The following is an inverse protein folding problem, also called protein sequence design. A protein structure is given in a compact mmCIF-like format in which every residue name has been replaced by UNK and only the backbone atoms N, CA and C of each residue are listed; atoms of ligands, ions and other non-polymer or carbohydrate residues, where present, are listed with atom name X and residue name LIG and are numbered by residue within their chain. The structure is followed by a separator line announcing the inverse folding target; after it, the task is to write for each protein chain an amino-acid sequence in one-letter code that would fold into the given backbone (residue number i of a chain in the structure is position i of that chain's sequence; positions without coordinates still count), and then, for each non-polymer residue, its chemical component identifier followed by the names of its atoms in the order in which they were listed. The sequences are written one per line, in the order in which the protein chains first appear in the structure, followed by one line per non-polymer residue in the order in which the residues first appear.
data_IF_412444633802
#
_entry.id   IF_412444633802
#
_cell.length_a   1.000
_cell.length_b   1.000
_cell.length_c   1.000
_cell.angle_alpha   90.00
_cell.angle_beta   90.00
_cell.angle_gamma   90.00
#
_symmetry.space_group_name_H-M   'P 1'
#
loop_
_entity.id
_entity.type
_entity.pdbx_description
1 polymer ?
#
# COMPACT_ATOMS: atom_id res chain seq x y z
N UNK A 1 17.96 -1.85 19.18
CA UNK A 1 18.04 -2.64 18.06
C UNK A 1 18.85 -3.44 17.93
N UNK A 2 19.33 -4.62 17.48
CA UNK A 2 20.51 -5.29 17.16
C UNK A 2 21.04 -5.18 15.74
N UNK A 3 21.80 -4.80 15.25
CA UNK A 3 22.48 -3.87 14.34
C UNK A 3 21.81 -5.46 13.24
N UNK A 4 21.25 -4.57 11.92
CA UNK A 4 20.80 -5.39 10.93
C UNK A 4 22.02 -5.96 10.34
N UNK A 5 21.26 -7.45 9.96
CA UNK A 5 22.20 -8.11 9.36
C UNK A 5 22.33 -8.23 7.64
N UNK A 6 20.91 -7.35 7.53
CA UNK A 6 21.32 -6.85 6.11
C UNK A 6 22.46 -5.76 5.43
N UNK A 7 22.75 -6.10 4.77
CA UNK A 7 23.79 -4.82 4.37
C UNK A 7 23.24 -3.88 3.08
N UNK A 8 23.02 -2.70 3.27
CA UNK A 8 22.52 -1.85 1.85
C UNK A 8 23.50 -1.71 1.09
N UNK A 9 22.47 -1.46 -0.16
CA UNK A 9 23.15 -1.71 -1.38
C UNK A 9 22.94 0.15 -2.22
N UNK A 10 24.21 0.29 -2.90
CA UNK A 10 24.46 1.46 -4.19
C UNK A 10 23.56 0.99 -5.16
N UNK A 11 23.05 1.69 -6.16
CA UNK A 11 22.07 1.92 -7.22
C UNK A 11 23.62 0.37 -8.23
N UNK A 12 24.75 1.06 -8.44
CA UNK A 12 25.57 0.51 -8.27
C UNK A 12 25.85 -1.03 -8.39
N UNK A 13 26.00 -1.11 -6.88
CA UNK A 13 26.02 -2.24 -6.17
C UNK A 13 24.83 -3.02 -6.43
N UNK A 14 23.26 -3.03 -6.90
CA UNK A 14 22.28 -3.10 -7.50
C UNK A 14 22.50 -3.75 -9.03
N UNK A 15 23.34 -2.91 -9.70
CA UNK A 15 23.14 -3.60 -11.02
C UNK A 15 24.31 -4.36 -11.68
N UNK A 16 24.99 -4.30 -10.35
CA UNK A 16 26.66 -5.44 -10.20
C UNK A 16 25.50 -6.58 -9.79
N UNK A 17 24.54 -6.61 -8.74
CA UNK A 17 24.77 -8.08 -8.22
C UNK A 17 23.38 -8.72 -9.52
N UNK A 18 22.74 -7.77 -10.08
CA UNK A 18 21.85 -8.32 -11.25
C UNK A 18 22.73 -9.39 -11.91
N UNK A 19 23.48 -8.37 -12.48
CA UNK A 19 24.59 -9.01 -13.50
C UNK A 19 25.06 -10.64 -13.18
N UNK A 20 25.28 -11.25 -11.68
CA UNK A 20 25.78 -11.95 -10.97
C UNK A 20 25.36 -13.70 -11.87
N UNK A 21 25.68 -14.50 -11.39
CA UNK A 21 25.28 -16.16 -11.91
C UNK A 21 24.65 -16.10 -11.15
N UNK A 22 24.84 -16.39 -9.33
CA UNK A 22 24.38 -16.66 -8.73
C UNK A 22 23.47 -15.60 -7.86
N UNK A 23 22.80 -14.84 -9.11
CA UNK A 23 21.82 -13.62 -8.33
C UNK A 23 20.28 -14.25 -8.05
N UNK A 24 19.64 -15.57 -8.54
CA UNK A 24 18.39 -15.82 -8.22
C UNK A 24 18.99 -16.59 -7.17
N UNK A 25 20.04 -17.61 -6.78
CA UNK A 25 19.89 -18.24 -5.85
C UNK A 25 20.13 -17.81 -4.19
N UNK A 26 20.96 -16.25 -4.44
CA UNK A 26 21.34 -15.24 -3.61
C UNK A 26 19.90 -14.47 -2.83
N UNK A 27 19.26 -14.02 -3.87
CA UNK A 27 17.50 -13.52 -3.91
C UNK A 27 16.84 -14.90 -2.74
N UNK A 28 17.28 -15.41 -3.46
CA UNK A 28 15.79 -16.97 -2.86
C UNK A 28 16.55 -17.14 -1.72
N UNK A 29 17.50 -17.67 -1.34
CA UNK A 29 18.25 -17.36 -0.02
C UNK A 29 18.14 -16.12 1.51
N UNK A 30 18.68 -15.40 0.85
CA UNK A 30 17.57 -13.68 1.38
C UNK A 30 16.17 -13.54 1.46
N UNK A 31 15.28 -14.17 1.07
CA UNK A 31 14.13 -13.84 1.18
C UNK A 31 13.35 -15.24 2.15
N UNK A 32 14.34 -16.74 2.24
CA UNK A 32 13.91 -17.64 2.92
C UNK A 32 14.31 -17.55 4.38
N UNK A 33 15.73 -16.21 4.22
CA UNK A 33 16.46 -15.66 6.09
C UNK A 33 14.89 -14.79 6.79
N UNK A 34 14.22 -14.19 5.63
CA UNK A 34 13.00 -13.29 5.98
C UNK A 34 11.67 -13.72 6.39
N UNK A 35 11.57 -14.86 5.59
CA UNK A 35 10.23 -16.10 6.05
C UNK A 35 10.25 -16.58 7.29
N UNK A 36 11.49 -17.21 7.48
CA UNK A 36 11.70 -17.64 8.85
C UNK A 36 12.39 -17.08 10.10
N UNK A 37 12.01 -15.51 10.28
CA UNK A 37 11.95 -14.59 11.12
C UNK A 37 10.92 -15.18 11.99
N UNK A 38 11.37 -15.45 13.36
CA UNK A 38 10.02 -15.12 14.08
C UNK A 38 8.88 -14.37 14.50
N UNK A 39 7.60 -14.04 14.09
CA UNK A 39 6.82 -13.09 14.30
C UNK A 39 6.69 -12.28 15.41
N UNK A 40 6.47 -10.92 15.73
CA UNK A 40 6.57 -10.43 17.25
C UNK A 40 5.15 -9.49 17.26
N UNK A 41 3.94 -10.38 18.21
CA UNK A 41 3.04 -9.35 19.23
C UNK A 41 2.02 -10.21 19.91
N UNK A 42 0.69 -9.95 19.34
CA UNK A 42 -0.87 -10.63 19.58
C UNK A 42 -1.89 -10.55 18.76
N UNK A 43 -2.71 -11.27 18.38
CA UNK A 43 -4.00 -11.12 17.64
C UNK A 43 -5.45 -11.18 18.54
N UNK A 44 -5.33 -10.66 19.71
CA UNK A 44 -6.08 -10.54 20.52
C UNK A 44 -7.42 -10.10 19.96
N UNK A 45 -7.68 -9.21 19.23
CA UNK A 45 -8.74 -8.40 18.65
C UNK A 45 -9.67 -9.03 17.21
N UNK A 46 -8.48 -9.31 16.53
CA UNK A 46 -8.70 -10.33 15.18
C UNK A 46 -9.45 -11.85 15.45
N UNK A 47 -9.00 -12.05 17.10
CA UNK A 47 -9.96 -13.44 17.01
C UNK A 47 -10.82 -13.29 18.19
N UNK A 48 -11.78 -12.10 17.99
CA UNK A 48 -13.01 -11.93 18.82
C UNK A 48 -14.04 -12.53 18.10
N UNK A 49 -15.31 -13.27 18.89
CA UNK A 49 -16.27 -14.13 18.12
C UNK A 49 -16.99 -12.82 17.07
N UNK A 50 -17.20 -11.71 17.59
CA UNK A 50 -18.22 -10.70 16.91
C UNK A 50 -17.37 -10.23 15.56
N UNK A 51 -15.95 -10.39 15.46
CA UNK A 51 -14.82 -10.07 14.24
C UNK A 51 -14.75 -10.68 13.23
N UNK A 52 -15.31 -12.25 13.33
CA UNK A 52 -15.03 -12.84 12.40
C UNK A 52 -15.66 -12.75 10.69
N UNK A 53 -16.64 -12.51 10.78
CA UNK A 53 -17.73 -12.18 9.77
C UNK A 53 -16.96 -10.86 9.07
N UNK A 54 -15.71 -10.13 9.56
CA UNK A 54 -15.27 -8.62 9.36
C UNK A 54 -14.13 -9.03 9.01
N UNK A 55 -13.81 -10.65 9.03
CA UNK A 55 -12.66 -10.27 8.24
C UNK A 55 -12.44 -11.32 6.68
N UNK A 56 -12.25 -10.64 5.92
CA UNK A 56 -11.92 -11.36 4.52
C UNK A 56 -11.35 -13.33 4.48
N UNK A 57 -10.59 -13.78 5.31
CA UNK A 57 -10.04 -14.49 5.37
C UNK A 57 -10.13 -15.21 6.94
N UNK A 58 -10.48 -16.78 6.64
CA UNK A 58 -10.51 -17.24 8.40
C UNK A 58 -8.87 -17.90 8.23
N UNK A 59 -7.99 -18.16 7.36
CA UNK A 59 -6.62 -18.52 7.13
C UNK A 59 -5.89 -17.51 7.19
N UNK A 60 -6.18 -16.65 6.71
CA UNK A 60 -5.37 -15.29 7.15
C UNK A 60 -6.08 -14.41 8.09
N UNK A 61 -5.54 -15.19 9.51
CA UNK A 61 -5.15 -14.83 10.18
C UNK A 61 -3.66 -13.70 10.09
N UNK A 62 -3.96 -12.85 10.04
CA UNK A 62 -2.53 -11.82 9.99
C UNK A 62 -1.79 -12.02 11.04
N UNK A 63 -1.36 -13.12 11.38
CA UNK A 63 -1.17 -13.90 12.06
C UNK A 63 -1.20 -13.21 13.51
N UNK A 64 -1.60 -13.61 14.83
CA UNK A 64 -0.93 -13.77 16.41
C UNK A 64 -0.04 -12.68 16.69
N UNK A 65 0.53 -11.37 15.95
CA UNK A 65 1.73 -10.83 15.98
C UNK A 65 1.91 -9.56 16.07
N UNK A 66 0.69 -8.47 15.22
CA UNK A 66 0.36 -7.41 15.25
C UNK A 66 -0.45 -6.46 15.32
N UNK A 67 -0.57 -5.42 16.51
CA UNK A 67 -1.55 -4.88 17.01
C UNK A 67 -2.15 -4.04 15.73
N UNK A 68 -3.80 -4.30 16.10
CA UNK A 68 -4.58 -3.92 15.04
C UNK A 68 -5.15 -2.33 15.43
N UNK A 69 -5.52 -1.35 14.51
CA UNK A 69 -6.26 0.08 14.55
C UNK A 69 -6.97 -0.43 16.16
N UNK A 70 -7.13 -0.46 17.20
CA UNK A 70 -8.20 -0.32 18.19
C UNK A 70 -9.35 0.38 17.54
N UNK A 71 -10.33 -0.56 17.95
CA UNK A 71 -11.74 0.18 17.12
C UNK A 71 -12.25 1.20 18.17
N UNK A 72 -12.78 2.56 18.30
CA UNK A 72 -13.50 3.61 19.19
C UNK A 72 -14.53 2.31 19.79
N UNK A 73 -15.26 2.92 20.92
CA UNK A 73 -15.58 1.77 21.64
C UNK A 73 -17.23 1.47 20.94
N UNK A 74 -17.70 -0.15 21.28
CA UNK A 74 -18.39 -0.95 21.32
C UNK A 74 -17.48 -1.29 20.06
N UNK A 75 -18.09 -3.17 20.26
CA UNK A 75 -16.98 -3.79 19.02
C UNK A 75 -18.01 -3.56 17.55
N UNK A 76 -18.55 -2.17 17.25
CA UNK A 76 -19.46 -2.37 15.86
C UNK A 76 -17.98 -2.00 14.76
N UNK A 77 -16.92 -0.93 15.34
CA UNK A 77 -16.17 -0.15 14.40
C UNK A 77 -15.40 -0.70 14.17
N UNK A 78 -14.92 -2.28 14.27
CA UNK A 78 -13.66 -2.70 13.51
C UNK A 78 -13.82 -3.38 12.15
N UNK A 79 -12.85 -2.21 11.54
CA UNK A 79 -11.86 -2.72 10.62
C UNK A 79 -10.67 -3.27 10.46
N UNK A 80 -10.09 -4.25 9.63
CA UNK A 80 -8.85 -5.25 9.67
C UNK A 80 -7.91 -4.08 9.43
N UNK A 81 -7.47 -2.96 9.60
CA UNK A 81 -6.33 -2.03 9.12
C UNK A 81 -4.99 -2.09 10.05
N UNK A 82 -3.81 -1.61 9.63
CA UNK A 82 -2.42 -1.56 10.47
C UNK A 82 -1.50 -0.23 9.81
N UNK A 83 -1.05 0.29 10.72
CA UNK A 83 0.09 1.46 10.29
C UNK A 83 1.01 0.50 9.73
N UNK A 84 1.81 1.08 8.62
CA UNK A 84 3.01 0.90 8.00
C UNK A 84 3.58 1.90 7.82
N UNK A 85 4.94 1.80 8.14
CA UNK A 85 6.39 2.80 7.86
C UNK A 85 6.51 2.77 6.78
N UNK A 86 7.53 3.68 6.44
CA UNK A 86 7.99 4.05 5.36
C UNK A 86 9.68 4.21 5.74
N UNK A 87 10.76 4.24 4.99
CA UNK A 87 12.08 4.61 5.75
C UNK A 87 12.26 6.21 5.87
N UNK A 88 12.27 5.97 7.47
CA UNK A 88 11.91 7.15 7.93
C UNK A 88 11.19 8.35 8.19
N UNK A 89 9.69 7.92 7.62
CA UNK A 89 8.66 8.22 7.50
C UNK A 89 7.61 7.11 8.58
N UNK A 90 7.54 7.32 9.84
CA UNK A 90 6.60 6.89 10.06
C UNK A 90 5.18 6.73 9.78
N UNK A 91 4.23 5.62 10.00
CA UNK A 91 2.60 5.30 9.57
C UNK A 91 2.30 5.97 8.42
N UNK A 92 3.09 5.91 6.84
CA UNK A 92 3.33 6.48 5.72
C UNK A 92 2.23 6.20 5.29
N UNK A 93 1.34 4.62 5.82
CA UNK A 93 0.31 4.08 5.03
C UNK A 93 -0.13 3.36 6.37
N UNK A 94 -1.36 3.20 5.78
CA UNK A 94 -2.92 1.97 6.88
C UNK A 94 -2.91 1.04 5.36
N UNK A 95 -2.57 -0.10 6.27
CA UNK A 95 -2.90 -1.09 4.94
C UNK A 95 -4.00 -1.88 5.72
N UNK A 96 -4.92 -2.12 4.90
CA UNK A 96 -6.24 -2.95 4.77
C UNK A 96 -6.52 -3.92 4.05
N UNK A 97 -7.02 -5.33 4.81
CA UNK A 97 -7.84 -6.05 3.72
C UNK A 97 -8.57 -5.34 2.66
N UNK A 98 -8.12 -6.48 1.48
CA UNK A 98 -9.85 -6.50 0.82
C UNK A 98 -10.92 -6.42 1.20
N UNK A 99 -12.21 -5.23 0.72
CA UNK A 99 -13.49 -4.83 1.96
C UNK A 99 -14.11 -6.05 1.22
N UNK A 100 -15.16 -6.05 2.17
CA UNK A 100 -16.47 -6.52 2.31
C UNK A 100 -17.59 -5.69 2.47
N UNK A 101 -18.65 -6.07 2.38
CA UNK A 101 -20.00 -4.96 1.67
C UNK A 101 -19.99 -4.18 3.20
N UNK A 102 -20.24 -5.58 4.16
CA UNK A 102 -20.10 -4.99 5.85
C UNK A 102 -19.45 -3.96 6.09
N UNK A 103 -18.00 -3.86 5.50
CA UNK A 103 -17.05 -3.05 6.50
C UNK A 103 -16.85 -1.74 5.05
N UNK A 104 -17.73 -1.46 4.29
CA UNK A 104 -17.54 -0.10 3.50
C UNK A 104 -17.75 1.05 4.32
N UNK A 105 -18.43 0.95 5.38
CA UNK A 105 -19.23 2.53 5.90
C UNK A 105 -17.76 2.41 6.84
N UNK A 106 -17.20 1.69 7.48
CA UNK A 106 -16.04 1.57 8.57
C UNK A 106 -14.45 2.47 7.65
N UNK A 107 -14.71 1.65 6.05
CA UNK A 107 -13.58 2.17 5.34
C UNK A 107 -13.71 3.45 5.04
N UNK A 108 -15.16 3.77 4.77
CA UNK A 108 -15.06 5.49 4.57
C UNK A 108 -14.68 6.49 5.37
N UNK A 109 -15.26 5.58 7.31
CA UNK A 109 -14.76 6.70 8.32
C UNK A 109 -13.65 6.60 8.28
N UNK A 110 -12.52 5.23 8.58
CA UNK A 110 -11.31 4.99 7.99
C UNK A 110 -10.52 6.01 7.58
N UNK A 111 -10.69 6.50 6.38
CA UNK A 111 -10.30 7.19 5.02
C UNK A 111 -10.77 9.14 5.51
N UNK A 112 -11.37 9.25 6.16
CA UNK A 112 -12.04 10.69 6.70
C UNK A 112 -11.18 10.95 8.38
N UNK A 113 -11.59 9.79 8.86
CA UNK A 113 -10.52 9.85 10.31
C UNK A 113 -9.44 10.48 10.12
N UNK A 114 -8.59 9.70 9.41
CA UNK A 114 -7.09 9.65 9.31
C UNK A 114 -6.84 10.67 8.40
N UNK A 115 -7.34 11.51 7.92
CA UNK A 115 -7.42 12.46 6.81
C UNK A 115 -7.01 12.28 5.51
N UNK A 116 -6.76 10.97 5.01
CA UNK A 116 -5.90 10.56 4.09
C UNK A 116 -6.85 10.84 2.34
N UNK A 117 -5.82 11.31 1.78
CA UNK A 117 -5.98 11.93 0.63
C UNK A 117 -6.18 11.00 -0.35
N UNK A 118 -5.27 9.73 -0.53
CA UNK A 118 -4.64 8.96 -1.24
C UNK A 118 -5.48 7.42 -1.34
N UNK A 119 -5.44 6.86 -1.90
CA UNK A 119 -6.27 5.38 -1.94
C UNK A 119 -5.66 4.62 -2.67
N UNK A 120 -4.67 3.58 -3.31
CA UNK A 120 -4.39 2.51 -3.63
C UNK A 120 -4.82 1.27 -3.87
N UNK A 121 -5.65 0.69 -4.52
CA UNK A 121 -6.48 -0.46 -5.07
C UNK A 121 -5.54 -1.65 -5.76
N UNK A 122 -5.28 -2.71 -5.24
CA UNK A 122 -4.13 -3.91 -6.02
C UNK A 122 -4.93 -4.74 -6.07
N UNK A 123 -6.21 -5.01 -6.40
CA UNK A 123 -7.35 -6.04 -6.43
C UNK A 123 -8.26 -5.47 -7.51
N UNK A 124 -8.36 -6.62 -7.83
CA UNK A 124 -9.35 -6.99 -9.71
C UNK A 124 -10.74 -6.10 -8.66
N UNK A 125 -11.72 -5.82 -9.64
CA UNK A 125 -13.20 -5.36 -9.64
C UNK A 125 -13.64 -7.06 -10.02
N UNK A 126 -14.57 -7.41 -9.35
CA UNK A 126 -15.97 -8.43 -9.80
C UNK A 126 -17.11 -8.28 -9.28
N UNK A 127 -18.21 -7.91 -10.21
CA UNK A 127 -19.82 -7.69 -9.79
C UNK A 127 -20.40 -8.12 -9.59
N UNK A 128 -20.34 -9.50 -9.52
CA UNK A 128 -21.08 -10.64 -9.24
C UNK A 128 -20.89 -11.52 -7.93
N UNK A 129 -19.39 -11.47 -7.32
CA UNK A 129 -19.67 -12.82 -6.34
C UNK A 129 -18.87 -11.93 -4.91
N UNK A 130 -19.56 -13.09 -4.10
CA UNK A 130 -19.42 -12.90 -2.75
C UNK A 130 -18.26 -12.74 -2.19
N UNK A 131 -17.18 -13.43 -2.70
CA UNK A 131 -15.81 -13.73 -2.61
C UNK A 131 -14.95 -12.62 -2.65
N UNK A 132 -15.68 -11.22 -3.74
CA UNK A 132 -14.10 -10.26 -4.43
C UNK A 132 -14.20 -8.87 -3.37
N UNK A 133 -13.38 -8.47 -3.73
CA UNK A 133 -13.75 -6.78 -3.60
C UNK A 133 -14.53 -5.80 -3.94
N UNK A 134 -15.40 -5.25 -2.46
CA UNK A 134 -17.30 -5.07 -2.69
C UNK A 134 -16.65 -3.32 -3.09
N UNK A 135 -17.10 -3.03 -4.29
CA UNK A 135 -17.29 -1.50 -4.70
C UNK A 135 -17.74 -0.81 -3.70
N UNK A 136 -16.92 0.03 -3.28
CA UNK A 136 -16.83 0.99 -2.16
C UNK A 136 -17.03 2.63 -2.88
N UNK A 137 -17.64 2.83 -3.79
CA UNK A 137 -17.47 3.84 -5.17
C UNK A 137 -18.74 3.75 -6.36
N UNK A 138 -19.07 4.24 -7.13
CA UNK A 138 -19.87 4.68 -7.98
C UNK A 138 -18.93 4.80 -8.96
N UNK A 139 -19.18 3.81 -10.43
CA UNK A 139 -18.02 4.05 -11.01
C UNK A 139 -18.21 5.20 -12.08
N UNK A 140 -17.30 6.34 -12.62
CA UNK A 140 -17.71 7.70 -13.44
C UNK A 140 -18.56 7.33 -14.29
N UNK A 141 -18.69 6.43 -14.73
CA UNK A 141 -20.07 5.97 -15.95
C UNK A 141 -21.52 6.09 -15.19
N UNK A 142 -21.15 6.33 -13.83
CA UNK A 142 -22.15 6.73 -12.80
C UNK A 142 -22.19 8.13 -12.09
N UNK A 143 -21.66 8.82 -12.23
CA UNK A 143 -21.27 9.78 -11.86
C UNK A 143 -22.17 10.93 -10.99
N UNK A 144 -23.39 10.57 -11.50
CA UNK A 144 -24.57 10.95 -11.00
C UNK A 144 -25.22 10.61 -9.50
N UNK A 145 -24.93 9.27 -9.36
CA UNK A 145 -25.31 8.52 -8.01
C UNK A 145 -23.94 8.81 -7.28
N UNK A 146 -24.70 8.87 -5.93
CA UNK A 146 -23.54 9.65 -4.98
C UNK A 146 -23.54 7.96 -3.97
N UNK A 147 -22.68 7.48 -3.71
CA UNK A 147 -21.97 6.52 -2.85
C UNK A 147 -22.24 6.88 -1.20
N UNK A 148 -23.71 6.50 -0.36
CA UNK A 148 -22.93 7.12 0.72
C UNK A 148 -22.63 6.11 2.07
N UNK A 149 -21.90 6.23 2.75
CA UNK A 149 -21.28 5.75 3.84
C UNK A 149 -21.43 6.31 5.08
N UNK A 150 -22.62 5.99 6.05
CA UNK A 150 -23.24 6.70 7.43
C UNK A 150 -23.11 8.09 6.71
N UNK A 151 -23.02 9.51 7.48
CA UNK A 151 -22.17 11.01 7.17
C UNK A 151 -21.80 11.06 5.77
N UNK A 152 -21.19 10.23 5.26
CA UNK A 152 -20.45 10.46 4.37
C UNK A 152 -20.41 10.71 2.64
N UNK A 153 -20.68 11.59 2.06
CA UNK A 153 -21.68 10.99 0.75
C UNK A 153 -20.26 11.51 -0.22
N UNK A 154 -20.12 10.29 -0.82
CA UNK A 154 -18.90 10.24 -2.09
C UNK A 154 -19.56 10.00 -3.41
N UNK A 155 -18.59 11.20 -4.33
CA UNK A 155 -18.94 11.70 -5.44
C UNK A 155 -18.04 11.45 -6.52
N UNK A 156 -17.87 10.21 -7.36
CA UNK A 156 -17.16 10.60 -8.55
C UNK A 156 -16.68 11.74 -9.58
N UNK A 157 -15.79 12.64 -9.29
CA UNK A 157 -15.51 13.59 -10.33
C UNK A 157 -15.08 13.48 -11.23
N UNK A 158 -13.77 12.68 -11.38
CA UNK A 158 -13.04 12.55 -12.86
C UNK A 158 -12.54 10.82 -12.39
N UNK A 159 -12.53 10.42 -13.13
CA UNK A 159 -11.70 9.36 -14.24
C UNK A 159 -10.61 9.34 -15.25
N UNK A 160 -9.33 9.08 -15.04
CA UNK A 160 -8.21 8.97 -16.26
C UNK A 160 -7.48 7.68 -16.06
N UNK A 161 -7.92 6.90 -17.34
CA UNK A 161 -7.36 5.90 -17.93
C UNK A 161 -5.85 5.86 -18.11
N UNK A 162 -4.54 5.26 -17.07
CA UNK A 162 -3.20 5.48 -17.46
C UNK A 162 -3.18 4.06 -17.80
N UNK A 163 -1.61 4.02 -17.99
CA UNK A 163 -1.08 2.50 -18.84
C UNK A 163 -0.82 1.45 -17.60
N UNK A 164 -2.16 1.16 -17.35
CA UNK A 164 -2.00 -0.07 -16.40
C UNK A 164 -2.29 0.21 -15.18
N UNK A 165 -3.42 1.57 -14.77
CA UNK A 165 -3.92 1.56 -13.84
C UNK A 165 -5.18 2.72 -14.08
N UNK A 166 -6.30 3.10 -13.14
CA UNK A 166 -7.16 3.89 -13.43
C UNK A 166 -6.74 5.18 -12.20
N UNK A 167 -7.02 6.38 -12.67
CA UNK A 167 -6.80 7.26 -11.36
C UNK A 167 -8.17 7.80 -11.44
N UNK A 168 -8.75 7.68 -10.49
CA UNK A 168 -10.55 8.32 -10.09
C UNK A 168 -9.85 9.45 -9.04
N UNK A 169 -10.98 10.59 -9.13
CA UNK A 169 -10.82 11.69 -8.30
C UNK A 169 -11.78 11.36 -7.49
N UNK A 170 -12.31 11.12 -6.02
CA UNK A 170 -13.00 11.22 -5.32
C UNK A 170 -13.82 12.92 -4.43
N UNK A 171 -14.74 13.52 -4.47
CA UNK A 171 -15.41 14.39 -3.49
C UNK A 171 -16.10 13.37 -2.32
N UNK A 172 -15.49 13.40 -1.15
CA UNK A 172 -16.44 12.72 0.02
C UNK A 172 -16.53 14.25 0.67
N UNK A 173 -17.93 14.79 0.85
CA UNK A 173 -18.33 15.24 2.09
C UNK A 173 -19.31 14.94 3.10
N UNK A 174 -19.13 15.23 4.16
CA UNK A 174 -18.88 14.74 4.99
C UNK A 174 -20.80 15.75 5.75
N UNK A 175 -22.13 15.04 5.68
CA UNK A 175 -23.22 15.62 5.63
C UNK A 175 -23.28 16.28 6.80
N UNK A 176 -23.05 16.24 8.00
CA UNK A 176 -23.12 16.56 9.44
C UNK A 176 -22.93 18.34 9.19
N UNK A 177 -21.05 17.78 8.62
CA UNK A 177 -19.79 19.26 9.48
C UNK A 177 -19.58 20.03 7.95
N UNK A 178 -20.79 19.67 6.58
CA UNK A 178 -20.66 20.56 5.84
C UNK A 178 -19.18 20.56 4.57
N UNK A 179 -18.23 19.48 5.21
CA UNK A 179 -16.81 19.63 5.35
C UNK A 179 -16.78 18.72 3.97
N UNK A 180 -15.58 19.67 3.24
CA UNK A 180 -15.31 18.25 1.64
C UNK A 180 -13.80 18.64 1.26
N UNK A 181 -13.47 16.92 0.71
CA UNK A 181 -11.95 16.63 0.68
C UNK A 181 -12.43 15.60 -0.54
N UNK A 182 -10.94 16.47 -1.28
CA UNK A 182 -10.48 15.52 -2.44
C UNK A 182 -9.92 14.36 -2.27
N UNK A 183 -10.14 12.95 -2.57
CA UNK A 183 -9.69 11.95 -2.66
C UNK A 183 -9.46 11.25 -3.87
N UNK A 184 -7.45 11.40 -4.11
CA UNK A 184 -7.17 10.54 -4.99
C UNK A 184 -7.50 9.10 -4.65
N UNK A 185 -7.86 8.01 -5.96
CA UNK A 185 -8.02 6.67 -5.81
C UNK A 185 -7.34 6.06 -7.10
N UNK A 186 -6.45 5.81 -6.87
CA UNK A 186 -5.42 4.62 -7.91
C UNK A 186 -5.76 3.20 -7.64
N UNK A 187 -6.40 2.70 -8.92
CA UNK A 187 -6.56 1.10 -9.12
C UNK A 187 -5.64 0.30 -10.32
N UNK A 188 -4.94 -0.40 -9.36
CA UNK A 188 -4.01 -0.80 -10.33
C UNK A 188 -4.79 -2.18 -11.28
N UNK A 189 -4.24 -2.16 -12.45
CA UNK A 189 -5.78 -3.45 -13.40
C UNK A 189 -4.56 -4.46 -13.66
N UNK A 190 -2.92 -4.43 -14.15
CA UNK A 190 -2.13 -5.49 -14.80
C UNK A 190 -1.60 -6.10 -13.89
N UNK A 191 -1.98 -6.51 -12.11
CA UNK A 191 -2.05 -7.72 -11.10
C UNK A 191 -2.88 -8.90 -11.56
N UNK A 192 -2.61 -9.17 -12.34
CA UNK A 192 -3.37 -10.89 -12.49
C UNK A 192 -3.17 -11.93 -11.07
N UNK A 193 -4.70 -12.39 -11.06
CA UNK A 193 -4.73 -13.26 -10.39
C UNK A 193 -3.50 -14.15 -10.42
N UNK A 194 -3.24 -14.71 -10.79
CA UNK A 194 -1.95 -15.68 -10.52
C UNK A 194 -0.55 -14.65 -11.08
N UNK A 195 0.40 -14.66 -9.81
CA UNK A 195 1.30 -14.83 -9.83
C UNK A 195 2.03 -13.04 -9.58
N UNK A 196 2.70 -12.30 -10.28
CA UNK A 196 3.22 -11.05 -10.46
C UNK A 196 3.04 -10.48 -12.03
N UNK A 197 3.01 -9.09 -12.22
CA UNK A 197 2.49 -8.57 -13.23
C UNK A 197 3.82 -9.15 -14.39
N UNK A 198 3.55 -8.81 -15.77
CA UNK A 198 4.47 -9.41 -16.26
C UNK A 198 5.98 -8.35 -16.55
N UNK A 199 5.24 -7.17 -16.51
CA UNK A 199 6.17 -6.25 -16.90
C UNK A 199 6.24 -4.94 -15.83
N UNK A 200 7.59 -4.30 -15.47
CA UNK A 200 7.35 -3.38 -14.31
C UNK A 200 7.07 -2.20 -14.73
N UNK A 201 6.58 -1.54 -15.73
CA UNK A 201 6.77 -0.12 -16.30
C UNK A 201 5.49 0.49 -15.72
N UNK A 202 4.28 -0.02 -15.60
CA UNK A 202 3.28 0.38 -14.99
C UNK A 202 2.83 0.48 -13.50
N UNK A 203 3.64 -0.20 -13.20
CA UNK A 203 3.66 -0.70 -11.36
C UNK A 203 4.90 0.68 -10.86
N UNK A 204 5.91 0.74 -11.73
CA UNK A 204 7.04 2.00 -11.18
C UNK A 204 6.25 3.20 -11.75
N UNK A 205 5.43 3.43 -13.12
CA UNK A 205 4.86 4.69 -12.71
C UNK A 205 3.53 4.79 -11.95
N UNK A 206 2.99 3.90 -11.48
CA UNK A 206 1.90 3.96 -10.35
C UNK A 206 2.55 4.35 -8.97
N UNK A 207 3.74 3.55 -8.68
CA UNK A 207 4.62 4.30 -7.59
C UNK A 207 4.90 5.65 -7.36
N UNK A 208 5.33 6.32 -8.65
CA UNK A 208 5.72 7.63 -8.89
C UNK A 208 4.66 8.53 -8.82
N UNK A 209 3.21 8.30 -9.68
CA UNK A 209 2.39 9.11 -9.60
C UNK A 209 1.79 9.23 -8.24
N UNK A 210 1.79 8.35 -7.63
CA UNK A 210 1.67 7.80 -5.86
C UNK A 210 2.05 8.93 -5.03
N UNK A 211 3.62 9.08 -5.60
CA UNK A 211 4.67 9.95 -4.63
C UNK A 211 4.27 11.09 -4.96
N UNK A 212 4.28 11.39 -6.21
CA UNK A 212 4.38 12.82 -6.75
C UNK A 212 2.87 13.46 -6.24
N UNK A 213 2.09 12.55 -6.13
CA UNK A 213 0.54 13.59 -5.77
C UNK A 213 0.46 13.56 -3.81
N UNK A 214 1.13 12.68 -3.54
CA UNK A 214 1.53 13.23 -1.42
C UNK A 214 2.07 13.88 -2.12
N UNK A 215 3.68 14.40 -2.37
CA UNK A 215 4.67 15.65 -2.50
C UNK A 215 3.73 16.53 -2.55
N UNK A 216 2.76 16.91 -3.60
CA UNK A 216 2.01 17.69 -4.01
C UNK A 216 1.08 18.64 -2.70
N UNK A 217 0.37 17.40 -1.94
CA UNK A 217 -0.74 17.65 -0.99
C UNK A 217 -0.11 18.41 0.18
N UNK A 218 1.46 17.35 0.26
CA UNK A 218 2.44 17.95 1.35
C UNK A 218 2.51 19.25 1.29
N UNK A 219 2.71 20.12 0.02
CA UNK A 219 3.12 21.36 -0.16
C UNK A 219 2.04 22.47 -0.30
N UNK A 220 0.82 21.64 -0.23
CA UNK A 220 -0.63 22.29 -0.89
C UNK A 220 -1.48 22.63 0.85
N UNK A 221 -1.06 21.30 1.40
CA UNK A 221 -1.55 21.57 2.88
C UNK A 221 -0.71 22.02 4.22
N UNK A 222 0.03 23.01 3.73
CA UNK A 222 1.01 23.37 4.93
C UNK A 222 0.37 24.14 5.99
N UNK A 223 -1.41 24.45 5.68
CA UNK A 223 -1.51 25.57 6.91
C UNK A 223 -3.34 24.12 7.30
N UNK A 224 -3.49 23.40 6.47
CA UNK A 224 -4.25 22.35 7.30
C UNK A 224 -3.93 21.11 7.94
N UNK A 225 -4.87 20.66 8.52
CA UNK A 225 -4.77 19.25 9.41
C UNK A 225 -3.60 18.54 8.79
N UNK A 226 -2.62 17.77 9.50
CA UNK A 226 -1.62 17.20 8.82
C UNK A 226 -2.06 16.13 7.73
N UNK A 227 -1.42 15.90 6.40
CA UNK A 227 -1.88 14.55 5.58
C UNK A 227 -1.83 13.79 6.18
N UNK A 228 -2.31 12.64 6.23
CA UNK A 228 -3.24 11.10 6.51
C UNK A 228 -1.96 10.21 5.65
N UNK A 229 -2.46 9.13 6.09
CA UNK A 229 -1.52 7.96 5.22
C UNK A 229 -2.13 7.55 4.36
N UNK A 230 -1.39 6.74 3.39
CA UNK A 230 -2.13 6.73 2.17
C UNK A 230 -2.66 4.84 2.60
N UNK A 231 -3.91 4.86 2.49
CA UNK A 231 -4.68 3.83 2.31
C UNK A 231 -4.25 2.89 1.46
N UNK A 232 -3.35 1.82 1.76
CA UNK A 232 -3.66 0.77 0.75
C UNK A 232 -3.78 -0.73 0.75
N UNK A 233 -4.67 -0.86 -0.13
CA UNK A 233 -5.33 -2.30 0.28
C UNK A 233 -5.48 -3.36 -0.87
N UNK A 234 -5.21 -4.94 -0.92
CA UNK A 234 -5.80 -5.85 -1.76
C UNK A 234 -6.30 -7.21 -1.18
N UNK A 235 -6.45 -8.18 -1.73
CA UNK A 235 -7.34 -9.40 -1.19
C UNK A 235 -6.88 -10.38 0.12
N UNK A 236 -5.35 -9.86 -0.19
CA UNK A 236 -4.50 -10.89 1.17
C UNK A 236 -3.54 -10.32 1.88
N UNK A 237 -2.89 -9.01 1.21
CA UNK A 237 -2.09 -8.59 1.83
C UNK A 237 -0.51 -8.77 1.00
N UNK A 238 -0.35 -9.15 0.28
CA UNK A 238 1.04 -9.54 -0.16
C UNK A 238 1.52 -8.63 -1.43
N UNK A 239 0.35 -8.00 -2.01
CA UNK A 239 0.45 -7.26 -3.18
C UNK A 239 0.62 -5.65 -2.42
N UNK A 240 -0.02 -5.73 -1.34
CA UNK A 240 0.14 -4.17 -0.45
C UNK A 240 1.40 -3.99 0.24
N UNK A 241 2.52 -5.35 0.89
CA UNK A 241 3.48 -5.53 1.04
C UNK A 241 4.33 -4.94 -0.13
N UNK A 242 4.04 -5.31 -1.44
CA UNK A 242 5.32 -5.09 -2.28
C UNK A 242 5.28 -3.99 -2.59
N UNK A 243 3.71 -2.82 -2.81
CA UNK A 243 3.62 -2.00 -3.19
C UNK A 243 4.90 -1.04 -2.05
N UNK A 244 4.50 -0.91 -0.83
CA UNK A 244 5.16 -0.28 0.22
C UNK A 244 6.33 -0.54 0.40
N UNK A 245 6.49 -2.03 -0.03
CA UNK A 245 8.37 -2.09 -0.04
C UNK A 245 9.18 -1.70 -1.30
N UNK A 246 8.20 -1.08 -2.65
CA UNK A 246 8.75 -0.34 -3.34
C UNK A 246 8.97 1.14 -3.21
N UNK A 247 7.86 1.36 -2.65
CA UNK A 247 7.84 2.51 -2.59
C UNK A 247 9.06 3.34 -1.45
N UNK A 248 8.95 2.21 0.08
CA UNK A 248 10.01 2.86 0.45
C UNK A 248 11.31 2.16 0.42
N UNK A 249 11.67 1.37 -0.68
CA UNK A 249 13.11 1.38 -1.64
C UNK A 249 13.49 1.95 -2.15
N UNK A 250 12.55 2.94 -2.91
CA UNK A 250 12.88 4.40 -4.30
C UNK A 250 13.05 4.96 -3.37
N UNK A 251 12.33 5.52 -2.36
CA UNK A 251 12.48 6.74 -1.68
C UNK A 251 13.76 6.57 -0.41
N UNK A 252 13.97 5.12 0.08
CA UNK A 252 15.37 5.28 0.59
C UNK A 252 16.51 5.78 -0.67
N UNK A 253 16.60 4.87 -1.84
CA UNK A 253 17.56 4.53 -2.44
C UNK A 253 18.14 6.47 -3.20
N UNK A 254 16.63 7.16 -3.45
CA UNK A 254 16.73 8.51 -3.50
C UNK A 254 16.77 9.31 -2.15
N UNK A 255 16.77 9.37 -1.49
CA UNK A 255 17.52 10.02 -0.14
C UNK A 255 18.83 9.55 0.39
N UNK A 256 18.86 8.36 0.30
CA UNK A 256 20.77 8.09 0.78
C UNK A 256 21.43 7.77 -0.32
N UNK A 257 20.96 7.58 -1.42
CA UNK A 257 22.10 6.69 -2.45
C UNK A 257 22.20 5.31 -2.44
N UNK A 258 21.87 4.46 -1.24
CA UNK A 258 21.80 3.32 -0.92
C UNK A 258 20.00 2.49 -0.25
N UNK A 259 20.48 1.58 -0.77
CA UNK A 259 18.72 0.35 -0.37
C UNK A 259 19.12 -0.90 0.46
N UNK A 260 18.45 -1.10 1.59
CA UNK A 260 18.26 -2.39 1.63
C UNK A 260 16.88 -3.47 1.70
N UNK A 261 16.61 -4.11 0.53
CA UNK A 261 15.81 -4.74 0.80
C UNK A 261 14.85 -5.58 1.23
N UNK A 262 15.95 -6.32 1.66
CA UNK A 262 15.69 -7.36 2.65
C UNK A 262 15.12 -6.79 3.78
N UNK A 263 15.91 -5.56 4.35
CA UNK A 263 16.02 -5.04 5.78
C UNK A 263 14.14 -4.48 5.56
N UNK A 264 13.94 -3.58 4.54
CA UNK A 264 12.57 -3.21 4.16
C UNK A 264 11.65 -4.24 4.14
N UNK A 265 11.42 -5.13 3.37
CA UNK A 265 10.46 -5.95 3.73
C UNK A 265 10.71 -6.89 5.06
N UNK A 266 11.62 -7.06 5.69
CA UNK A 266 11.54 -7.33 7.27
C UNK A 266 10.52 -6.81 8.16
N UNK A 267 10.95 -5.19 7.39
CA UNK A 267 10.03 -4.32 8.98
C UNK A 267 8.83 -4.14 8.29
N UNK A 268 8.81 -4.56 6.99
CA UNK A 268 7.19 -4.24 6.61
C UNK A 268 6.29 -5.60 7.35
N UNK A 269 6.77 -6.57 6.84
CA UNK A 269 6.06 -8.03 7.84
C UNK A 269 6.10 -8.40 9.12
N UNK A 270 7.22 -7.35 9.81
CA UNK A 270 6.59 -7.35 11.38
C UNK A 270 5.56 -6.43 11.31
N UNK A 271 4.99 -5.39 10.68
CA UNK A 271 3.93 -4.66 10.84
C UNK A 271 2.73 -4.72 10.37
N UNK A 272 2.57 -5.74 9.35
CA UNK A 272 1.84 -6.38 8.40
C UNK A 272 2.11 -7.73 8.33
N UNK A 273 1.47 -8.58 9.18
CA UNK A 273 1.62 -9.89 8.49
C UNK A 273 1.68 -10.52 6.93
N UNK A 274 2.22 -11.19 7.00
CA UNK A 274 2.06 -11.99 5.41
C UNK A 274 2.69 -10.86 3.98
N UNK A 275 3.18 -9.95 4.09
CA UNK A 275 3.68 -9.20 3.30
C UNK A 275 4.52 -9.69 2.92
N UNK A 276 4.61 -9.91 1.25
CA UNK A 276 5.55 -10.52 0.65
C UNK A 276 6.29 -11.81 0.91
N UNK A 277 5.45 -12.87 1.34
CA UNK A 277 5.48 -14.45 1.41
C UNK A 277 5.99 -15.16 0.37
N UNK A 278 5.73 -14.64 -0.73
CA UNK A 278 5.90 -15.65 -2.18
C UNK A 278 6.70 -14.93 -2.49
N UNK A 279 7.89 -15.93 -3.06
CA UNK A 279 9.13 -15.53 -3.90
C UNK A 279 9.38 -14.74 -4.73
N UNK A 280 8.06 -15.17 -5.97
CA UNK A 280 8.03 -14.20 -7.03
C UNK A 280 7.63 -12.74 -6.91
N UNK A 281 7.26 -12.12 -5.69
CA UNK A 281 6.67 -11.35 -4.88
C UNK A 281 8.32 -10.43 -4.91
N UNK A 282 8.86 -11.27 -4.62
CA UNK A 282 10.47 -10.64 -3.47
C UNK A 282 11.43 -10.66 -4.78
N UNK A 283 11.10 -11.37 -5.80
CA UNK A 283 12.02 -10.43 -7.50
C UNK A 283 11.07 -10.47 -7.51
N UNK A 284 10.02 -9.75 -8.01
CA UNK A 284 9.56 -8.53 -8.74
C UNK A 284 9.77 -7.40 -8.35
N UNK A 285 9.90 -7.40 -6.38
CA UNK A 285 10.70 -5.77 -6.51
C UNK A 285 12.15 -5.08 -6.97
N UNK A 286 12.65 -6.80 -6.66
CA UNK A 286 14.18 -6.78 -7.02
C UNK A 286 14.23 -6.50 -8.83
N UNK A 287 13.41 -6.84 -9.45
CA UNK A 287 13.20 -6.39 -10.92
C UNK A 287 13.19 -4.53 -11.12
N UNK A 288 12.16 -4.07 -10.34
CA UNK A 288 11.65 -2.88 -10.19
C UNK A 288 12.83 -1.72 -9.64
N UNK A 289 13.62 -2.46 -8.40
CA UNK A 289 15.22 -1.68 -8.21
C UNK A 289 15.70 -1.85 -9.15
N UNK A 290 16.32 -2.77 -9.67
CA UNK A 290 17.03 -2.80 -11.17
C UNK A 290 16.64 -2.07 -11.96
N UNK A 291 15.33 -1.80 -12.40
CA UNK A 291 14.72 -1.01 -13.55
C UNK A 291 15.23 0.66 -13.01
N UNK A 292 14.63 0.68 -11.86
CA UNK A 292 15.13 2.39 -11.04
C UNK A 292 16.21 2.82 -11.44
N UNK A 293 17.43 1.45 -10.56
CA UNK A 293 18.58 1.60 -10.65
C UNK A 293 19.49 2.07 -12.12
N UNK A 294 18.89 1.72 -13.06
CA UNK A 294 18.98 1.93 -14.36
C UNK A 294 18.49 3.45 -14.95
N UNK A 295 17.81 3.79 -14.20
CA UNK A 295 17.60 4.94 -14.95
C UNK A 295 17.55 6.21 -13.82
N UNK A 296 18.08 5.88 -12.78
CA UNK A 296 18.52 6.45 -11.31
C UNK A 296 19.89 7.48 -11.52
N UNK A 297 20.89 7.04 -12.76
CA UNK A 297 21.79 7.92 -13.18
C UNK A 297 21.50 8.77 -14.48
N UNK A 298 20.67 8.36 -15.03
CA UNK A 298 20.32 9.02 -15.98
C UNK A 298 19.48 10.87 -15.82
N UNK A 299 18.88 10.16 -14.79
CA UNK A 299 17.62 11.41 -14.53
C UNK A 299 18.10 12.07 -13.36
N UNK A 300 18.65 13.35 -13.57
CA UNK A 300 18.72 15.18 -12.48
C UNK A 300 17.19 14.80 -12.01
N UNK A 301 16.60 14.91 -12.89
CA UNK A 301 15.00 14.75 -12.70
C UNK A 301 14.18 14.59 -11.36
N UNK A 302 14.88 13.02 -11.28
CA UNK A 302 14.21 12.32 -10.22
C UNK A 302 14.51 12.80 -8.93
N UNK A 303 15.81 13.08 -8.69
CA UNK A 303 16.50 13.56 -7.96
C UNK A 303 16.13 15.05 -7.32
N UNK A 304 15.38 15.82 -8.93
CA UNK A 304 15.18 17.21 -8.09
C UNK A 304 13.35 17.20 -8.29
N UNK A 305 12.65 16.31 -8.19
CA UNK A 305 11.12 15.83 -7.80
C UNK A 305 11.16 15.30 -5.94
N UNK A 306 11.96 14.84 -5.76
CA UNK A 306 12.74 13.95 -4.26
C UNK A 306 13.17 14.67 -3.66
N UNK A 307 14.27 15.94 -3.60
CA UNK A 307 14.92 16.73 -3.02
C UNK A 307 14.70 17.77 -2.51
N UNK A 308 13.08 18.20 -3.37
CA UNK A 308 12.52 19.71 -3.17
C UNK A 308 12.01 19.86 -2.14
N UNK A 309 11.57 18.78 -1.04
CA UNK A 309 11.30 18.36 0.36
C UNK A 309 12.48 18.85 1.30
#
# INVERSE_FOLDING_TARGET
MAPSKFTSMSADELRKRAKKSDVLEAIQFEHHQIVEQSRIGTSQHSSRQDNYERNRRDDIYWGAACENMTPKEENTDYIHARYVDCFEIPKKYVAIQGLRRKTLEQFWQLVWEENSRIIVMLDELEVAEEDECALYWHPYGNKQKIFQADELLIRTVSETTESGYVETTFDVSNCTTGESRLIKHYMYLDWSELGVPATCESFMQLNLDVEDERHRLLTEMVDEPALGPIIVHCRGGGRTGVFCAVDSCVYQLVKTGTVSLPETVLKISQQQCSSVSAIDEYIFIYRILYEFAKSFEMCSFIRDILHAG
#
